data_IF_152997396721
#
_entry.id   IF_152997396721
#
_cell.length_a   1.000
_cell.length_b   1.000
_cell.length_c   1.000
_cell.angle_alpha   90.00
_cell.angle_beta   90.00
_cell.angle_gamma   90.00
#
_symmetry.space_group_name_H-M   'P 1'
#
loop_
_entity.id
_entity.type
_entity.pdbx_description
1 polymer ?
#
# COMPACT_ATOMS: atom_id res chain seq x y z
N UNK A 1 15.32 8.69 -16.18
CA UNK A 1 15.62 6.95 -16.65
C UNK A 1 16.65 6.03 -16.48
N UNK A 2 18.06 6.49 -16.56
CA UNK A 2 19.24 5.65 -16.22
C UNK A 2 19.58 5.45 -14.45
N UNK A 3 18.93 6.52 -13.49
CA UNK A 3 19.04 5.79 -12.38
C UNK A 3 18.46 4.78 -11.90
N UNK A 4 16.73 5.21 -12.28
CA UNK A 4 15.99 3.98 -11.90
C UNK A 4 16.07 2.72 -11.98
N UNK A 5 16.51 2.61 -13.50
CA UNK A 5 17.25 1.32 -14.05
C UNK A 5 18.32 0.90 -13.64
N UNK A 6 18.80 1.86 -12.89
CA UNK A 6 20.12 1.27 -11.84
C UNK A 6 19.82 1.21 -10.56
N UNK A 7 18.68 1.56 -9.94
CA UNK A 7 18.09 0.99 -8.70
C UNK A 7 17.21 -0.40 -8.90
N UNK A 8 16.83 -0.73 -9.83
CA UNK A 8 15.65 -1.87 -10.23
C UNK A 8 16.86 -3.04 -9.88
N UNK A 9 17.82 -2.88 -11.08
CA UNK A 9 18.76 -3.93 -11.57
C UNK A 9 19.56 -4.19 -9.66
N UNK A 10 19.64 -3.33 -8.84
CA UNK A 10 20.35 -2.98 -7.61
C UNK A 10 19.67 -4.14 -6.66
N UNK A 11 18.08 -3.70 -6.68
CA UNK A 11 16.99 -4.81 -5.88
C UNK A 11 17.23 -5.74 -6.72
N UNK A 12 17.14 -6.29 -7.95
CA UNK A 12 17.17 -7.80 -8.32
C UNK A 12 18.65 -8.21 -8.23
N UNK A 13 19.33 -7.61 -8.65
CA UNK A 13 20.76 -8.41 -7.59
C UNK A 13 21.00 -8.90 -6.44
N UNK A 14 20.49 -8.23 -5.57
CA UNK A 14 20.47 -8.43 -4.45
C UNK A 14 19.29 -10.17 -4.17
N UNK A 15 18.24 -10.06 -4.96
CA UNK A 15 17.26 -11.39 -4.60
C UNK A 15 18.57 -12.64 -5.25
N UNK A 16 19.20 -12.51 -6.33
CA UNK A 16 20.04 -14.08 -6.75
C UNK A 16 21.65 -14.17 -5.54
N UNK A 17 21.26 -13.04 -4.77
CA UNK A 17 22.87 -13.50 -3.31
C UNK A 17 22.57 -14.47 -2.30
N UNK A 18 21.24 -14.89 -2.11
CA UNK A 18 20.48 -16.14 -1.30
C UNK A 18 20.27 -17.29 -1.77
N UNK A 19 21.33 -17.97 -2.98
CA UNK A 19 21.67 -19.52 -3.04
C UNK A 19 22.53 -20.25 -2.06
N UNK A 20 22.81 -19.50 -1.33
CA UNK A 20 23.83 -20.54 -0.17
C UNK A 20 23.37 -20.88 1.14
N UNK A 21 22.89 -21.86 1.00
CA UNK A 21 23.17 -22.84 1.98
C UNK A 21 22.99 -22.76 3.64
N UNK A 22 21.59 -21.93 4.08
CA UNK A 22 21.23 -22.29 5.41
C UNK A 22 19.56 -21.83 5.34
N UNK A 23 19.17 -22.81 6.11
CA UNK A 23 17.60 -22.59 5.85
C UNK A 23 17.26 -21.67 6.27
N UNK A 24 17.26 -20.39 5.58
CA UNK A 24 16.73 -18.78 5.76
C UNK A 24 15.72 -18.72 6.03
N UNK A 25 15.63 -18.47 7.63
CA UNK A 25 14.43 -17.54 8.33
C UNK A 25 13.80 -16.73 7.62
N UNK A 26 13.92 -16.09 6.87
CA UNK A 26 13.74 -14.90 5.99
C UNK A 26 13.55 -15.51 4.67
N UNK A 27 11.68 -14.85 4.38
CA UNK A 27 11.46 -15.41 2.72
C UNK A 27 11.21 -13.58 2.11
N UNK A 28 11.99 -13.72 1.15
CA UNK A 28 11.89 -12.70 0.38
C UNK A 28 10.33 -12.66 -0.63
N UNK A 29 10.01 -10.96 -0.69
CA UNK A 29 8.46 -10.64 -1.74
C UNK A 29 8.59 -10.19 -2.83
N UNK A 30 8.31 -9.72 -3.81
CA UNK A 30 8.10 -9.03 -4.56
C UNK A 30 6.02 -9.18 -4.95
N UNK A 31 5.45 -7.93 -4.98
CA UNK A 31 4.32 -7.71 -5.99
C UNK A 31 3.69 -6.64 -6.38
N UNK A 32 2.49 -7.18 -7.11
CA UNK A 32 2.29 -6.06 -7.72
C UNK A 32 0.80 -6.31 -7.53
N UNK A 33 -0.39 -4.97 -7.33
CA UNK A 33 -2.30 -5.02 -7.13
C UNK A 33 -2.65 -4.07 -7.53
N UNK A 34 -3.94 -4.02 -8.01
CA UNK A 34 -4.69 -3.09 -8.00
C UNK A 34 -5.42 -2.38 -6.61
N UNK A 35 -5.61 -1.40 -6.69
CA UNK A 35 -6.00 -0.92 -5.78
C UNK A 35 -7.58 -0.18 -5.58
N UNK A 36 -7.92 -0.20 -4.73
CA UNK A 36 -9.26 0.58 -4.44
C UNK A 36 -9.60 1.67 -3.28
N UNK A 37 -9.69 2.99 -3.51
CA UNK A 37 -9.41 3.71 -2.34
C UNK A 37 -10.64 4.88 -2.21
N UNK A 38 -11.04 5.39 -1.24
CA UNK A 38 -11.85 6.36 -0.82
C UNK A 38 -11.08 7.30 0.45
N UNK A 39 -11.83 8.16 0.98
CA UNK A 39 -11.71 8.98 1.72
C UNK A 39 -13.10 8.62 2.97
N UNK A 40 -12.84 8.68 4.47
CA UNK A 40 -13.89 8.76 5.59
C UNK A 40 -13.59 10.30 5.66
N UNK A 41 -14.46 11.24 5.76
CA UNK A 41 -14.56 12.25 6.06
C UNK A 41 -15.31 12.53 7.12
N UNK A 42 -15.06 12.91 8.40
CA UNK A 42 -15.92 13.16 9.93
C UNK A 42 -16.90 14.21 9.41
N UNK A 43 -16.63 15.04 8.50
CA UNK A 43 -16.84 16.71 9.09
C UNK A 43 -18.48 16.70 8.16
N UNK A 44 -18.35 16.08 6.66
CA UNK A 44 -19.60 16.41 5.64
C UNK A 44 -20.14 15.33 5.09
N UNK A 45 -19.91 14.48 5.87
CA UNK A 45 -20.80 13.19 5.70
C UNK A 45 -20.88 12.50 3.49
N UNK A 46 -20.06 13.80 3.73
CA UNK A 46 -19.91 13.38 1.76
C UNK A 46 -19.30 11.90 1.71
N UNK A 47 -20.29 11.42 0.49
CA UNK A 47 -19.43 9.61 0.41
C UNK A 47 -18.51 10.54 -0.82
N UNK A 48 -17.49 10.27 -0.70
CA UNK A 48 -16.39 10.03 -1.80
C UNK A 48 -16.52 9.08 -2.52
N UNK A 49 -16.53 8.92 -3.73
CA UNK A 49 -16.58 8.13 -4.90
C UNK A 49 -15.22 7.00 -4.53
N UNK A 50 -14.90 5.78 -4.81
CA UNK A 50 -13.92 4.92 -5.42
C UNK A 50 -13.40 5.27 -5.90
N UNK A 51 -12.31 5.37 -6.12
CA UNK A 51 -11.27 5.25 -7.36
C UNK A 51 -10.18 4.59 -6.98
N UNK A 52 -9.78 3.68 -8.54
CA UNK A 52 -8.88 2.60 -9.02
C UNK A 52 -6.98 3.39 -8.70
N UNK A 53 -6.23 2.55 -8.72
CA UNK A 53 -5.08 2.51 -8.49
C UNK A 53 -4.01 1.34 -8.29
N UNK A 54 -3.08 1.24 -8.59
CA UNK A 54 -2.28 0.24 -8.34
C UNK A 54 -1.03 0.36 -7.25
N UNK A 55 -0.87 -0.90 -6.88
CA UNK A 55 0.56 -1.09 -5.90
C UNK A 55 1.80 -1.70 -6.37
N UNK A 56 3.00 -1.44 -5.89
CA UNK A 56 4.19 -2.29 -6.21
C UNK A 56 4.75 -2.36 -5.25
N UNK A 57 5.39 -3.92 -5.13
CA UNK A 57 6.29 -3.38 -3.45
C UNK A 57 7.36 -5.06 -3.04
N UNK A 58 7.98 -4.69 -2.17
CA UNK A 58 8.95 -5.66 -1.96
C UNK A 58 8.34 -6.43 -0.62
N UNK A 59 8.83 -7.21 -0.15
CA UNK A 59 8.11 -7.93 1.48
C UNK A 59 9.35 -8.16 1.95
N UNK A 60 9.71 -8.88 3.21
CA UNK A 60 10.57 -9.37 3.97
C UNK A 60 9.73 -10.36 5.29
N UNK A 61 10.18 -11.47 4.91
CA UNK A 61 9.15 -11.75 5.79
C UNK A 61 9.30 -13.11 7.20
N UNK A 62 10.21 -12.68 8.18
CA UNK A 62 10.73 -13.56 9.19
C UNK A 62 10.20 -14.52 10.06
N UNK A 63 10.47 -15.95 10.00
CA UNK A 63 9.60 -16.65 10.17
C UNK A 63 10.45 -17.52 11.85
N UNK A 64 9.11 -17.22 12.60
CA UNK A 64 9.84 -17.29 14.37
C UNK A 64 9.27 -19.05 14.31
N UNK A 65 8.21 -19.52 13.73
CA UNK A 65 8.07 -21.18 13.59
C UNK A 65 7.33 -20.94 12.39
N UNK A 66 6.96 -21.95 11.81
CA UNK A 66 6.02 -22.50 10.61
C UNK A 66 4.83 -22.13 10.85
N UNK A 67 4.20 -21.40 11.68
CA UNK A 67 2.75 -20.77 11.58
C UNK A 67 3.12 -19.66 11.51
N UNK A 68 4.16 -19.08 12.38
CA UNK A 68 3.97 -17.02 12.68
C UNK A 68 5.31 -16.65 12.42
N UNK A 69 5.48 -15.94 11.48
CA UNK A 69 6.27 -14.48 11.18
C UNK A 69 6.18 -13.05 11.33
N UNK A 70 7.16 -11.99 11.27
CA UNK A 70 7.10 -10.95 10.97
C UNK A 70 6.70 -10.57 9.78
N UNK A 71 6.54 -9.44 9.12
CA UNK A 71 6.19 -9.66 7.47
C UNK A 71 6.68 -7.72 7.88
N UNK A 72 7.56 -7.96 6.56
CA UNK A 72 7.80 -5.89 6.53
C UNK A 72 7.47 -5.89 5.11
N UNK A 73 6.81 -4.85 4.70
CA UNK A 73 6.24 -4.34 3.38
C UNK A 73 7.14 -3.08 3.11
N UNK A 74 7.59 -2.77 1.91
CA UNK A 74 7.57 -1.23 1.28
C UNK A 74 6.93 -0.93 -0.03
N UNK A 75 5.70 -0.74 -0.11
CA UNK A 75 5.12 -0.51 -1.50
C UNK A 75 4.74 1.22 -1.82
N UNK A 76 5.06 1.14 -3.30
CA UNK A 76 4.64 2.26 -3.66
C UNK A 76 3.32 1.91 -3.69
N UNK A 77 2.44 3.14 -3.39
CA UNK A 77 0.91 2.73 -3.10
C UNK A 77 0.28 4.09 -3.75
N UNK A 78 -0.52 3.76 -4.43
CA UNK A 78 -1.24 4.83 -4.79
C UNK A 78 -2.91 4.65 -4.68
N UNK A 79 -3.24 5.75 -3.70
CA UNK A 79 -4.61 5.53 -3.18
C UNK A 79 -5.28 7.20 -3.57
N UNK A 80 -6.62 7.58 -2.86
CA UNK A 80 -6.98 8.63 -3.91
C UNK A 80 -8.79 8.51 -3.11
N UNK A 81 -9.48 9.12 -4.11
CA UNK A 81 -10.93 9.68 -3.84
C UNK A 81 -11.64 10.02 -5.03
N UNK A 82 -12.84 9.57 -5.43
CA UNK A 82 -13.74 10.42 -7.05
C UNK A 82 -14.76 11.44 -6.11
N UNK A 83 -15.25 12.18 -7.17
CA UNK A 83 -16.69 13.16 -7.07
C UNK A 83 -16.07 14.35 -5.94
N UNK A 84 -14.70 14.80 -6.16
CA UNK A 84 -14.44 15.64 -5.39
C UNK A 84 -14.97 17.14 -6.38
N UNK A 85 -14.01 18.15 -5.51
CA UNK A 85 -14.52 19.60 -6.39
C UNK A 85 -12.94 20.29 -6.08
N UNK A 86 -12.68 20.92 -7.23
CA UNK A 86 -11.94 22.25 -6.88
C UNK A 86 -12.15 23.26 -7.22
N UNK A 87 -11.98 24.84 -6.58
CA UNK A 87 -11.90 25.30 -6.64
C UNK A 87 -11.18 26.44 -7.01
N UNK A 88 -10.51 27.11 -8.26
CA UNK A 88 -10.35 28.45 -8.58
C UNK A 88 -9.61 29.87 -7.89
N UNK A 89 -9.11 30.57 -7.97
CA UNK A 89 -8.62 31.77 -7.81
C UNK A 89 -9.73 32.63 -7.93
N UNK A 90 -10.30 31.89 -8.85
CA UNK A 90 -11.61 33.26 -8.91
C UNK A 90 -12.85 32.97 -9.07
N UNK A 91 -12.88 31.60 -7.86
CA UNK A 91 -14.34 31.11 -7.35
C UNK A 91 -15.20 30.57 -8.39
N UNK A 92 -14.35 29.77 -9.27
CA UNK A 92 -15.13 28.88 -10.21
C UNK A 92 -15.09 27.33 -9.74
N UNK A 93 -16.17 26.55 -9.70
CA UNK A 93 -16.16 25.55 -8.81
C UNK A 93 -16.26 24.28 -9.89
N UNK A 94 -14.94 23.18 -9.80
CA UNK A 94 -14.98 22.19 -10.66
C UNK A 94 -15.54 21.18 -10.36
N UNK A 95 -16.51 20.29 -10.48
CA UNK A 95 -16.91 19.09 -9.95
C UNK A 95 -16.49 17.63 -10.63
N UNK A 96 -16.56 16.40 -10.11
CA UNK A 96 -16.26 15.07 -10.44
C UNK A 96 -14.75 14.95 -10.73
N UNK A 97 -13.85 15.99 -9.94
CA UNK A 97 -12.33 15.70 -9.61
C UNK A 97 -12.00 14.67 -8.92
N UNK A 98 -10.88 13.75 -9.30
CA UNK A 98 -10.44 12.36 -8.25
C UNK A 98 -9.05 13.13 -8.44
N UNK A 99 -9.38 12.72 -7.22
CA UNK A 99 -7.37 13.12 -6.21
C UNK A 99 -6.92 11.52 -6.26
N UNK A 100 -5.46 11.89 -6.73
CA UNK A 100 -4.39 10.22 -6.63
C UNK A 100 -3.36 11.17 -5.65
N UNK A 101 -3.31 10.36 -4.81
CA UNK A 101 -2.22 10.68 -3.83
C UNK A 101 -1.25 9.06 -3.98
N UNK A 102 0.00 9.66 -4.36
CA UNK A 102 1.34 8.41 -4.06
C UNK A 102 1.94 8.68 -3.14
N UNK A 103 1.46 7.56 -1.90
CA UNK A 103 2.56 6.82 -0.75
C UNK A 103 3.72 6.05 -0.99
N UNK A 104 4.78 6.30 -0.10
CA UNK A 104 5.79 5.00 0.19
C UNK A 104 4.87 4.59 1.39
N UNK A 105 4.76 3.41 1.16
CA UNK A 105 3.76 2.59 2.23
C UNK A 105 4.50 1.74 3.02
N UNK A 106 4.66 1.59 4.77
CA UNK A 106 5.70 0.45 5.09
C UNK A 106 4.91 -0.01 6.17
N UNK A 107 3.53 -1.49 6.08
CA UNK A 107 3.25 -1.87 6.84
C UNK A 107 4.42 -2.71 7.63
N UNK A 108 4.28 -3.30 9.37
CA UNK A 108 5.05 -4.25 9.47
C UNK A 108 4.07 -4.73 10.81
N UNK A 109 3.77 -6.32 9.99
CA UNK A 109 2.85 -7.35 10.25
C UNK A 109 3.32 -8.41 10.66
N UNK A 110 2.37 -8.67 11.86
CA UNK A 110 1.75 -9.60 12.43
C UNK A 110 1.82 -11.08 11.32
N UNK A 111 1.85 -12.00 10.76
CA UNK A 111 1.89 -13.36 9.86
C UNK A 111 1.40 -14.68 10.60
N UNK A 112 0.24 -14.91 10.51
CA UNK A 112 -0.63 -16.11 10.72
C UNK A 112 -0.46 -17.11 9.57
N UNK A 113 0.32 -18.04 9.35
CA UNK A 113 0.25 -19.01 8.58
C UNK A 113 -0.39 -20.56 8.88
N UNK A 114 -1.44 -21.08 8.21
CA UNK A 114 -2.83 -22.05 9.08
C UNK A 114 -2.70 -22.89 7.81
N UNK A 115 -3.58 -23.83 8.08
CA UNK A 115 -3.66 -24.99 7.63
C UNK A 115 -2.93 -26.26 7.13
N UNK A 116 -3.18 -27.31 6.66
CA UNK A 116 -1.97 -28.31 7.11
C UNK A 116 -0.81 -28.24 6.32
N UNK A 117 -0.64 -27.59 5.22
CA UNK A 117 0.30 -26.98 4.22
C UNK A 117 0.90 -25.86 4.56
N UNK A 118 0.52 -24.78 5.61
CA UNK A 118 0.48 -23.30 6.24
C UNK A 118 0.73 -22.45 5.27
N UNK A 119 0.01 -22.89 3.81
CA UNK A 119 -0.11 -22.10 2.42
C UNK A 119 -1.14 -20.89 2.54
N UNK A 120 -1.92 -20.78 3.33
CA UNK A 120 -2.81 -19.91 3.99
C UNK A 120 -2.43 -19.68 4.29
N UNK A 121 -2.12 -17.68 4.45
CA UNK A 121 -2.14 -16.99 5.44
C UNK A 121 -2.89 -15.46 6.18
N UNK A 122 -2.91 -15.18 7.29
CA UNK A 122 -3.43 -13.97 7.32
C UNK A 122 -2.66 -13.05 7.98
N UNK A 123 -2.47 -11.69 7.50
CA UNK A 123 -1.40 -11.08 8.60
C UNK A 123 -2.44 -9.34 8.62
N UNK A 124 -1.59 -8.97 9.55
CA UNK A 124 -2.30 -7.92 10.16
C UNK A 124 -1.15 -7.30 11.07
N UNK A 125 -1.46 -5.55 10.85
CA UNK A 125 -0.64 -5.26 11.76
C UNK A 125 -0.53 -3.37 11.67
N UNK A 126 0.07 -2.51 11.91
CA UNK A 126 0.16 -1.13 11.73
C UNK A 126 1.24 -0.71 10.55
N UNK A 127 0.37 0.32 9.68
CA UNK A 127 1.13 0.49 8.59
C UNK A 127 1.66 2.23 8.88
N UNK A 128 2.89 2.77 8.12
CA UNK A 128 2.56 4.11 8.04
C UNK A 128 3.30 4.27 6.45
N UNK A 129 2.25 5.38 5.81
CA UNK A 129 2.74 5.70 4.70
C UNK A 129 3.40 7.13 4.49
N UNK A 130 4.35 7.44 3.36
CA UNK A 130 5.11 8.34 3.44
C UNK A 130 4.42 9.14 1.72
N UNK A 131 3.78 10.49 2.25
CA UNK A 131 2.99 11.23 0.67
C UNK A 131 4.38 11.49 -0.19
N UNK A 132 4.44 10.90 -1.46
CA UNK A 132 5.33 11.52 -2.25
C UNK A 132 4.85 12.37 -3.09
N UNK A 133 3.59 12.66 -3.39
CA UNK A 133 2.93 13.47 -4.26
C UNK A 133 1.14 13.61 -4.07
N UNK A 134 0.99 14.46 -4.72
CA UNK A 134 -1.00 14.05 -4.50
C UNK A 134 -1.06 15.30 -5.90
N UNK A 135 -2.04 14.74 -6.33
CA UNK A 135 -2.40 15.51 -8.03
C UNK A 135 -3.58 15.15 -8.16
N UNK A 136 -4.47 16.11 -8.98
CA UNK A 136 -5.73 15.90 -9.48
C UNK A 136 -5.68 15.09 -10.98
N UNK A 137 -7.05 14.54 -11.85
CA UNK A 137 -6.81 14.30 -12.68
C UNK A 137 -7.45 15.16 -13.93
N UNK A 138 -7.47 16.75 -13.63
CA UNK A 138 -7.76 17.47 -14.58
C UNK A 138 -6.52 18.27 -14.86
N UNK A 139 -6.12 19.11 -14.14
CA UNK A 139 -4.52 19.68 -14.19
C UNK A 139 -3.57 19.28 -14.32
N UNK A 140 -3.29 17.94 -13.60
CA UNK A 140 -2.27 17.46 -13.07
C UNK A 140 -1.47 18.18 -11.57
N UNK A 141 -2.62 19.18 -11.65
CA UNK A 141 -1.83 20.11 -10.45
C UNK A 141 -1.09 19.53 -9.42
N UNK A 142 -0.34 20.18 -8.63
CA UNK A 142 0.34 19.60 -7.17
C UNK A 142 -0.63 19.98 -6.28
N UNK A 143 -1.26 19.29 -5.40
CA UNK A 143 -1.81 19.20 -4.24
C UNK A 143 -1.24 19.20 -3.04
N UNK A 144 0.34 19.03 -3.01
CA UNK A 144 0.61 18.05 -2.07
C UNK A 144 0.72 19.29 -0.54
N UNK A 145 0.78 20.32 -0.66
CA UNK A 145 0.64 21.05 0.42
C UNK A 145 -0.79 21.12 1.29
N UNK A 146 -2.07 20.75 0.40
CA UNK A 146 -2.83 20.84 1.28
C UNK A 146 -2.85 19.59 2.38
N UNK A 147 -1.81 18.37 2.10
CA UNK A 147 -2.07 17.37 2.37
C UNK A 147 -0.79 17.24 3.84
N UNK A 148 -1.33 16.04 4.27
CA UNK A 148 -0.20 15.84 5.37
C UNK A 148 0.43 15.02 4.85
N UNK A 149 2.24 15.17 5.50
CA UNK A 149 3.13 14.15 4.93
C UNK A 149 3.30 12.73 5.19
N UNK A 150 2.21 12.48 5.85
CA UNK A 150 1.75 11.08 6.98
C UNK A 150 0.38 10.46 6.76
N UNK A 151 0.67 9.43 6.35
CA UNK A 151 -0.57 8.48 6.22
C UNK A 151 -0.26 6.87 7.88
N UNK A 152 -1.09 7.07 8.62
CA UNK A 152 -1.03 6.17 9.56
C UNK A 152 -2.36 4.91 9.88
N UNK A 153 -2.26 3.89 10.54
CA UNK A 153 -3.45 2.93 10.38
C UNK A 153 -3.05 1.66 10.35
N UNK A 154 -3.96 0.69 10.31
CA UNK A 154 -4.31 -0.89 10.37
C UNK A 154 -4.11 -1.38 9.06
N UNK A 155 -3.42 -2.57 8.83
CA UNK A 155 -3.56 -3.04 7.74
C UNK A 155 -3.97 -4.64 8.08
N UNK A 156 -4.56 -5.24 7.37
CA UNK A 156 -5.25 -6.59 7.21
C UNK A 156 -5.41 -6.85 5.84
N UNK A 157 -4.61 -8.53 5.97
CA UNK A 157 -4.74 -8.91 4.87
C UNK A 157 -4.80 -10.52 5.06
N UNK A 158 -4.93 -11.14 3.89
CA UNK A 158 -5.76 -12.62 4.00
C UNK A 158 -4.68 -13.18 2.03
N UNK A 159 -4.35 -14.27 2.33
CA UNK A 159 -3.67 -14.55 1.18
C UNK A 159 -3.58 -16.43 1.38
N UNK A 160 -3.29 -16.65 -0.07
CA UNK A 160 -2.64 -18.31 -0.66
C UNK A 160 -1.16 -17.98 -0.96
N UNK A 161 -0.45 -19.29 -1.28
CA UNK A 161 0.86 -19.17 -1.06
C UNK A 161 0.95 -20.42 -2.33
N UNK A 162 1.23 -20.46 -3.05
CA UNK A 162 0.86 -21.98 -3.97
C UNK A 162 2.59 -22.10 -4.45
N UNK A 163 3.05 -23.28 -4.33
CA UNK A 163 4.49 -23.81 -4.41
C UNK A 163 4.89 -24.23 -5.99
N UNK A 164 5.30 -23.01 -6.41
CA UNK A 164 6.35 -23.41 -8.16
C UNK A 164 7.26 -23.79 -8.41
N UNK A 165 8.32 -23.50 -6.85
CA UNK A 165 9.76 -24.86 -7.46
C UNK A 165 9.68 -24.77 -6.17
N UNK A 166 11.40 -25.52 -5.80
CA UNK A 166 11.82 -25.51 -4.42
C UNK A 166 11.84 -24.55 -3.66
N UNK A 167 12.18 -23.04 -4.03
CA UNK A 167 12.41 -22.10 -3.53
C UNK A 167 11.54 -20.57 -3.81
N UNK A 168 10.63 -20.69 -4.50
CA UNK A 168 9.93 -20.04 -4.75
C UNK A 168 8.54 -20.36 -5.16
N UNK A 169 7.53 -19.26 -4.64
CA UNK A 169 6.25 -19.74 -4.42
C UNK A 169 5.31 -18.12 -5.16
N UNK A 170 4.29 -18.66 -6.04
CA UNK A 170 3.51 -17.94 -6.20
C UNK A 170 2.60 -17.52 -5.31
N UNK A 171 2.21 -16.27 -4.98
CA UNK A 171 0.88 -15.53 -4.47
C UNK A 171 -0.10 -15.07 -4.58
N UNK A 172 -1.48 -14.99 -3.89
CA UNK A 172 -2.48 -14.13 -4.33
C UNK A 172 -2.97 -13.59 -2.91
N UNK A 173 -3.00 -12.34 -2.84
CA UNK A 173 -3.41 -11.46 -1.28
C UNK A 173 -4.59 -10.89 -1.69
N UNK A 174 -5.31 -10.90 -0.58
CA UNK A 174 -6.44 -9.61 -0.78
C UNK A 174 -5.76 -9.03 0.57
N UNK A 175 -6.15 -7.35 0.16
CA UNK A 175 -5.11 -6.72 1.92
C UNK A 175 -6.33 -5.31 1.67
N UNK A 176 -6.46 -4.97 2.82
CA UNK A 176 -7.10 -3.94 3.33
C UNK A 176 -6.45 -3.19 4.16
N UNK A 177 -6.50 -1.52 4.23
CA UNK A 177 -5.91 -0.53 4.66
C UNK A 177 -7.32 0.58 5.40
N UNK A 178 -6.76 0.55 6.69
CA UNK A 178 -7.80 1.49 7.41
C UNK A 178 -6.90 2.98 8.25
N UNK A 179 -7.12 3.72 7.62
CA UNK A 179 -6.30 4.99 8.02
C UNK A 179 -6.97 5.72 9.72
N UNK A 180 -6.13 6.08 10.57
CA UNK A 180 -6.47 6.79 11.68
C UNK A 180 -5.91 8.07 11.72
N UNK A 181 -5.10 8.75 10.46
CA UNK A 181 -4.29 10.27 10.63
C UNK A 181 -5.22 11.00 10.17
N UNK A 182 -5.57 12.13 10.19
CA UNK A 182 -6.04 13.06 9.36
C UNK A 182 -4.78 12.86 8.24
N UNK A 183 -5.15 13.06 7.07
CA UNK A 183 -4.35 13.00 6.12
C UNK A 183 -4.59 14.69 5.43
N UNK A 184 -5.65 16.02 5.59
CA UNK A 184 -6.18 17.27 5.47
C UNK A 184 -5.05 17.98 6.21
N UNK A 185 -4.21 18.66 5.41
CA UNK A 185 -3.65 19.79 6.22
C UNK A 185 -4.27 21.00 6.07
N UNK A 186 -4.16 21.22 7.84
CA UNK A 186 -5.14 22.66 7.98
C UNK A 186 -6.50 22.74 8.21
N UNK A 187 -6.73 21.26 8.86
CA UNK A 187 -8.20 21.06 9.16
C UNK A 187 -8.81 22.29 10.24
N UNK A 188 -10.06 22.79 9.66
CA UNK A 188 -10.51 23.29 10.53
C UNK A 188 -11.58 22.61 11.83
N UNK A 189 -11.83 23.02 12.78
CA UNK A 189 -12.95 22.27 14.00
C UNK A 189 -13.14 21.36 13.78
N UNK A 190 -11.93 20.59 14.37
CA UNK A 190 -11.72 18.85 14.68
C UNK A 190 -12.39 18.31 13.62
N UNK A 191 -12.47 18.48 12.24
CA UNK A 191 -12.98 17.53 10.85
C UNK A 191 -11.66 16.37 10.69
N UNK A 192 -11.86 15.22 10.46
CA UNK A 192 -10.28 14.42 10.02
C UNK A 192 -10.89 13.86 8.64
N UNK A 193 -10.00 13.43 7.69
CA UNK A 193 -10.09 13.15 6.61
C UNK A 193 -9.38 12.06 6.60
N UNK A 194 -9.34 10.77 6.66
CA UNK A 194 -8.65 9.14 6.92
C UNK A 194 -8.76 8.60 5.65
N UNK A 195 -7.94 7.98 5.35
CA UNK A 195 -7.93 7.22 3.95
C UNK A 195 -8.17 5.45 4.41
N UNK A 196 -9.30 5.28 3.48
CA UNK A 196 -9.34 3.51 3.15
C UNK A 196 -8.69 3.20 2.10
N UNK A 197 -8.71 1.88 1.74
CA UNK A 197 -7.99 0.83 0.63
C UNK A 197 -8.33 -0.43 0.65
N UNK A 198 -8.41 -1.35 -0.40
CA UNK A 198 -8.84 -2.46 -0.56
C UNK A 198 -7.63 -2.61 -1.23
N UNK A 199 -7.20 -3.93 -1.27
CA UNK A 199 -6.40 -4.43 -2.85
C UNK A 199 -6.44 -5.67 -2.68
N UNK A 200 -5.95 -6.17 -4.34
CA UNK A 200 -5.91 -7.82 -4.44
C UNK A 200 -4.24 -7.22 -5.45
N UNK A 201 -3.40 -8.22 -4.61
CA UNK A 201 -2.17 -8.31 -4.88
C UNK A 201 -1.79 -9.64 -5.26
N UNK A 202 -0.72 -9.84 -6.50
CA UNK A 202 -0.10 -11.21 -7.34
C UNK A 202 1.25 -10.94 -6.57
N UNK A 203 2.10 -11.65 -6.71
CA UNK A 203 3.56 -11.94 -6.34
C UNK A 203 4.36 -13.22 -6.49
N UNK A 204 5.44 -13.01 -6.27
CA UNK A 204 6.67 -14.09 -6.06
C UNK A 204 7.23 -14.05 -4.43
N UNK A 205 7.34 -15.09 -4.04
CA UNK A 205 8.30 -15.28 -2.39
C UNK A 205 9.41 -16.40 -2.73
N UNK A 206 10.39 -15.89 -2.38
CA UNK A 206 11.87 -16.94 -2.66
C UNK A 206 12.67 -17.07 -1.20
#
# INVERSE_FOLDING_TARGET
>A
MKKILTTLLIVLGIATVSSAQTKSNVEFGVNIGYNESYIIDSYSGANSSWVGGFNVGVSADYYFNPSWSLKVKAIYDQKGWGDGYLTDNQGNTTYGVNYKLNYLTVPVLANWHFGRTKNVYLNFGPYVGFLLNAKDNIGDTDLKQYFNSTDAGLDVGIGFKFPVSNTAKFFVEFDGQAGVTNIAAGSIDGSSVQTARSSINVGFTF
#
